data_IF_481843806554
#
_entry.id   IF_481843806554
#
_cell.length_a   1.000
_cell.length_b   1.000
_cell.length_c   1.000
_cell.angle_alpha   90.00
_cell.angle_beta   90.00
_cell.angle_gamma   90.00
#
_symmetry.space_group_name_H-M   'P 1'
#
loop_
_entity.id
_entity.type
_entity.pdbx_description
1 polymer ?
#
# COMPACT_ATOMS: atom_id res chain seq x y z
N UNK A 1 13.09 12.41 -71.44
CA UNK A 1 11.83 11.67 -70.20
C UNK A 1 11.84 10.55 -70.73
N UNK A 2 11.54 9.83 -69.55
CA UNK A 2 11.20 9.70 -67.89
C UNK A 2 12.20 9.00 -66.81
N UNK A 3 12.49 9.63 -65.91
CA UNK A 3 12.29 9.02 -64.34
C UNK A 3 13.38 8.13 -63.73
N UNK A 4 12.95 8.76 -62.42
CA UNK A 4 14.28 7.92 -61.43
C UNK A 4 14.08 6.72 -60.85
N UNK A 5 15.15 6.29 -60.28
CA UNK A 5 14.72 6.30 -58.74
C UNK A 5 15.72 6.98 -57.44
N UNK A 6 14.87 7.39 -57.40
CA UNK A 6 16.13 8.70 -55.84
C UNK A 6 15.60 7.09 -54.52
N UNK A 7 16.00 6.59 -54.47
CA UNK A 7 15.79 5.61 -53.30
C UNK A 7 15.74 6.57 -51.63
N UNK A 8 14.32 6.30 -51.55
CA UNK A 8 14.18 6.69 -50.29
C UNK A 8 14.08 5.71 -49.14
N UNK A 9 15.03 6.41 -48.40
CA UNK A 9 15.56 6.07 -47.36
C UNK A 9 14.60 5.69 -46.15
N UNK A 10 13.85 5.12 -45.39
CA UNK A 10 12.90 4.74 -44.64
C UNK A 10 13.47 5.53 -43.28
N UNK A 11 12.32 6.74 -42.46
CA UNK A 11 13.07 7.19 -41.15
C UNK A 11 13.06 5.64 -40.01
N UNK A 12 14.10 6.10 -39.11
CA UNK A 12 14.52 5.73 -38.00
C UNK A 12 12.92 4.96 -37.24
N UNK A 13 12.47 4.31 -36.85
CA UNK A 13 11.17 3.97 -36.01
C UNK A 13 11.53 5.44 -34.66
N UNK A 14 10.64 5.73 -34.14
CA UNK A 14 10.53 6.65 -33.39
C UNK A 14 10.74 5.83 -32.04
N UNK A 15 11.64 6.38 -31.04
CA UNK A 15 11.97 5.91 -29.96
C UNK A 15 10.57 6.21 -29.07
N UNK A 16 10.02 4.87 -29.11
CA UNK A 16 8.65 5.01 -27.85
C UNK A 16 9.54 5.34 -26.72
N UNK A 17 8.75 6.38 -25.47
CA UNK A 17 9.48 6.99 -24.25
C UNK A 17 9.31 5.37 -23.62
N UNK A 18 10.64 4.95 -22.89
CA UNK A 18 10.57 4.13 -21.67
C UNK A 18 8.87 4.34 -21.19
N UNK A 19 8.44 3.25 -21.05
CA UNK A 19 7.21 3.36 -19.98
C UNK A 19 7.81 3.02 -18.68
N UNK A 20 7.63 4.35 -18.10
CA UNK A 20 7.89 4.74 -17.27
C UNK A 20 6.79 4.03 -16.37
N UNK A 21 7.23 2.72 -15.40
CA UNK A 21 6.94 2.06 -14.36
C UNK A 21 5.12 3.02 -14.38
N UNK A 22 4.41 2.88 -14.38
CA UNK A 22 2.73 3.36 -13.82
C UNK A 22 3.15 3.12 -12.46
N UNK A 23 3.98 3.92 -12.04
CA UNK A 23 3.99 4.50 -10.14
C UNK A 23 1.94 4.60 -10.17
N UNK A 24 1.61 3.28 -9.74
CA UNK A 24 0.22 3.08 -9.02
C UNK A 24 -0.38 4.37 -8.71
N UNK A 25 -1.31 4.71 -9.28
CA UNK A 25 -1.61 5.82 -9.15
C UNK A 25 -2.82 5.72 -7.62
N UNK A 26 -2.32 5.79 -6.94
CA UNK A 26 -2.95 5.55 -5.63
C UNK A 26 -3.60 6.92 -5.97
N UNK A 27 -4.96 6.83 -6.82
CA UNK A 27 -5.92 7.68 -6.73
C UNK A 27 -7.21 7.19 -5.37
N UNK A 28 -6.91 7.33 -4.81
CA UNK A 28 -8.21 7.55 -3.63
C UNK A 28 -7.14 8.55 -2.29
N UNK A 29 -7.26 9.76 -1.72
CA UNK A 29 -7.20 10.09 -0.61
C UNK A 29 -8.42 9.21 0.17
N UNK A 30 -8.14 7.70 0.40
CA UNK A 30 -8.60 7.64 1.34
C UNK A 30 -7.82 7.35 2.56
N UNK A 31 -8.95 8.74 3.00
CA UNK A 31 -7.79 9.76 4.60
C UNK A 31 -7.24 8.83 5.23
N UNK A 32 -6.21 8.46 5.09
CA UNK A 32 -5.37 7.70 5.98
C UNK A 32 -5.64 8.42 7.71
N UNK A 33 -6.77 8.11 7.97
CA UNK A 33 -6.88 8.47 9.91
C UNK A 33 -6.45 7.28 10.66
N UNK A 34 -5.59 8.21 11.46
CA UNK A 34 -4.76 8.27 12.68
C UNK A 34 -5.67 7.14 13.36
N UNK A 35 -5.34 6.23 14.38
CA UNK A 35 -6.10 5.21 15.25
C UNK A 35 -6.31 6.05 16.22
N UNK A 36 -5.51 7.05 16.48
CA UNK A 36 -5.70 8.81 17.77
C UNK A 36 -6.80 9.13 17.07
N UNK A 37 -7.13 9.20 15.72
CA UNK A 37 -8.18 10.32 15.03
C UNK A 37 -9.51 10.06 15.25
N UNK A 38 -9.68 8.54 15.67
CA UNK A 38 -11.12 7.77 15.65
C UNK A 38 -11.65 7.65 17.05
N UNK A 39 -12.90 8.17 17.12
CA UNK A 39 -13.85 8.31 18.00
C UNK A 39 -13.74 7.21 18.90
N UNK A 40 -13.89 7.04 19.90
CA UNK A 40 -14.09 6.09 20.98
C UNK A 40 -15.20 4.79 20.79
N UNK A 41 -15.92 5.50 20.19
CA UNK A 41 -17.19 4.42 19.52
C UNK A 41 -16.39 3.38 18.69
N UNK A 42 -15.79 4.29 17.47
CA UNK A 42 -14.69 3.39 16.40
C UNK A 42 -13.91 2.81 17.00
N UNK A 43 -13.20 3.06 17.82
CA UNK A 43 -12.03 2.09 18.94
C UNK A 43 -12.65 0.95 19.47
N UNK A 44 -13.52 1.34 19.74
CA UNK A 44 -14.97 0.08 20.81
C UNK A 44 -15.19 -1.13 19.64
N UNK A 45 -15.38 -0.39 18.39
CA UNK A 45 -15.98 -1.31 17.12
C UNK A 45 -14.52 -1.77 16.40
N UNK A 46 -13.30 -1.91 16.66
CA UNK A 46 -12.38 -2.05 16.72
C UNK A 46 -12.12 -3.09 17.77
N UNK A 47 -12.17 -4.04 17.96
CA UNK A 47 -11.18 -5.22 18.72
C UNK A 47 -10.13 -4.50 19.05
N UNK A 48 -9.80 -4.90 20.65
CA UNK A 48 -8.91 -3.78 21.24
C UNK A 48 -7.60 -3.99 20.92
N UNK A 49 -7.74 -2.85 19.74
CA UNK A 49 -6.36 -2.66 18.74
C UNK A 49 -5.28 -2.54 19.84
N UNK A 50 -4.58 -3.00 20.72
CA UNK A 50 -3.62 -3.24 21.55
C UNK A 50 -2.74 -4.45 20.88
N UNK A 51 -2.24 -3.34 19.81
CA UNK A 51 -0.84 -4.24 19.60
C UNK A 51 0.08 -4.28 20.91
N UNK A 52 0.32 -5.60 21.40
CA UNK A 52 0.83 -5.89 22.32
C UNK A 52 2.27 -6.32 21.79
N UNK A 53 2.51 -6.44 20.54
CA UNK A 53 4.18 -6.79 20.23
C UNK A 53 3.82 -6.01 18.59
N UNK A 54 4.70 -5.37 18.28
CA UNK A 54 5.14 -4.84 16.74
C UNK A 54 6.06 -5.86 16.35
N UNK A 55 6.55 -6.58 15.46
CA UNK A 55 7.90 -6.98 14.84
C UNK A 55 7.81 -6.56 13.41
N UNK A 56 9.11 -5.76 13.42
CA UNK A 56 9.13 -5.14 11.92
C UNK A 56 10.66 -5.61 11.67
N UNK A 57 10.30 -6.30 10.48
CA UNK A 57 11.84 -6.93 9.83
C UNK A 57 11.46 -6.33 8.13
N UNK A 58 13.34 -6.24 8.00
CA UNK A 58 13.35 -6.20 6.19
C UNK A 58 12.77 -7.01 5.25
N UNK A 59 12.63 -8.51 6.09
CA UNK A 59 11.97 -9.22 5.02
C UNK A 59 10.12 -9.43 5.43
N UNK A 60 9.56 -9.41 4.40
CA UNK A 60 8.22 -9.61 4.88
C UNK A 60 7.53 -10.53 5.18
N UNK A 61 8.19 -11.66 5.39
CA UNK A 61 7.46 -12.59 6.05
C UNK A 61 7.78 -13.32 7.30
N UNK A 62 8.99 -11.98 8.02
CA UNK A 62 9.25 -11.81 9.59
C UNK A 62 8.85 -10.76 10.31
N UNK A 63 7.43 -10.06 9.26
CA UNK A 63 7.02 -8.68 9.55
C UNK A 63 5.65 -9.77 10.58
N UNK A 64 5.16 -9.24 11.43
CA UNK A 64 3.92 -9.33 12.36
C UNK A 64 3.71 -8.49 13.56
N UNK A 65 2.47 -8.16 13.60
CA UNK A 65 1.98 -7.78 14.31
C UNK A 65 0.75 -8.49 15.46
N UNK A 66 1.29 -8.43 16.47
CA UNK A 66 0.39 -9.19 17.66
C UNK A 66 -0.54 -8.08 18.45
N UNK A 67 -2.16 -8.20 17.85
CA UNK A 67 -2.91 -7.53 17.91
C UNK A 67 -4.22 -8.34 18.76
N UNK A 68 -4.41 -8.34 19.92
CA UNK A 68 -5.13 -8.98 20.82
C UNK A 68 -4.88 -10.31 21.13
N UNK A 69 -3.76 -10.67 21.48
CA UNK A 69 -2.89 -11.64 21.04
C UNK A 69 -2.93 -12.35 19.82
N UNK A 70 -3.96 -12.32 19.13
CA UNK A 70 -3.38 -12.87 17.41
C UNK A 70 -2.27 -12.57 16.54
N UNK A 71 -1.33 -13.25 16.00
CA UNK A 71 -0.55 -12.79 15.46
C UNK A 71 -0.63 -12.65 14.10
N UNK A 72 -0.45 -11.66 13.35
CA UNK A 72 -1.01 -11.69 12.11
C UNK A 72 0.10 -10.48 11.15
N UNK A 73 -0.02 -10.55 10.24
CA UNK A 73 0.84 -10.70 9.44
C UNK A 73 0.13 -9.54 8.07
N UNK A 74 1.06 -9.01 7.38
CA UNK A 74 0.84 -7.90 5.85
C UNK A 74 -0.30 -9.37 4.81
N UNK A 75 -1.37 -8.31 4.90
CA UNK A 75 -2.19 -9.52 4.14
C UNK A 75 -3.03 -9.86 4.61
N UNK A 76 -3.03 -10.29 6.02
CA UNK A 76 -3.82 -11.00 7.31
C UNK A 76 -5.19 -9.84 7.86
N UNK A 77 -6.25 -10.79 8.34
CA UNK A 77 -7.41 -9.87 8.53
C UNK A 77 -7.80 -10.44 9.97
N UNK A 78 -8.08 -9.20 10.86
CA UNK A 78 -8.31 -8.67 12.39
C UNK A 78 -9.52 -8.52 12.58
N UNK A 79 -10.43 -9.28 12.49
CA UNK A 79 -12.01 -9.13 12.52
C UNK A 79 -12.44 -8.07 11.49
N UNK A 80 -12.68 -6.84 11.45
CA UNK A 80 -13.33 -5.98 10.27
C UNK A 80 -12.20 -5.37 9.71
N UNK A 81 -10.93 -5.48 9.82
CA UNK A 81 -9.82 -4.41 9.54
C UNK A 81 -8.63 -5.51 8.84
N UNK A 82 -8.08 -5.07 7.42
CA UNK A 82 -7.24 -5.66 7.14
C UNK A 82 -5.60 -5.38 6.92
N UNK A 83 -4.60 -6.17 7.61
CA UNK A 83 -3.18 -5.64 7.45
C UNK A 83 -2.89 -5.31 6.28
N UNK A 84 -2.70 -3.70 5.40
CA UNK A 84 -2.16 -3.75 4.45
C UNK A 84 -0.58 -3.42 4.19
N UNK A 85 -0.07 -3.13 5.13
CA UNK A 85 1.24 -2.75 5.38
C UNK A 85 1.96 -2.52 6.90
N UNK A 86 2.94 -3.24 7.28
CA UNK A 86 3.53 -3.19 8.59
C UNK A 86 4.79 -2.58 8.03
N UNK A 87 4.98 -1.22 8.74
CA UNK A 87 6.42 -0.31 8.71
C UNK A 87 7.12 -0.50 10.00
N UNK A 88 8.18 0.24 10.24
CA UNK A 88 8.84 0.26 11.34
C UNK A 88 8.08 1.31 12.49
N UNK A 89 7.63 2.36 11.36
CA UNK A 89 7.33 3.54 12.16
C UNK A 89 5.04 3.34 12.47
N UNK A 90 4.97 2.40 11.53
CA UNK A 90 3.81 2.04 11.87
C UNK A 90 3.13 0.63 11.37
N UNK A 91 2.07 0.07 11.67
CA UNK A 91 0.96 -0.51 10.97
C UNK A 91 0.23 0.22 10.11
N UNK A 92 -0.37 -0.03 8.78
CA UNK A 92 -1.62 0.46 8.12
C UNK A 92 -2.72 -1.04 7.60
N UNK A 93 -3.79 -0.47 8.26
CA UNK A 93 -5.07 -1.61 8.37
C UNK A 93 -5.64 -0.92 7.08
N UNK A 94 -6.19 -1.85 6.54
CA UNK A 94 -7.98 -1.18 5.71
C UNK A 94 -9.28 -1.36 6.55
N UNK A 95 -9.67 -0.38 7.03
CA UNK A 95 -10.60 -1.01 8.22
C UNK A 95 -11.99 -0.52 7.05
N UNK A 96 -13.74 -1.10 7.10
CA UNK A 96 -14.44 -0.34 6.20
C UNK A 96 -13.94 0.17 5.04
N UNK A 97 -13.50 0.15 4.14
CA UNK A 97 -12.93 0.92 2.99
C UNK A 97 -12.17 2.11 3.36
N UNK A 98 -11.71 2.43 4.68
CA UNK A 98 -10.60 3.19 5.34
C UNK A 98 -9.32 2.48 5.66
N UNK A 99 -8.33 3.53 5.53
CA UNK A 99 -6.96 3.27 5.58
C UNK A 99 -6.62 3.65 6.85
N UNK A 100 -5.96 2.80 7.95
CA UNK A 100 -5.94 3.44 9.41
C UNK A 100 -4.54 3.62 9.45
N UNK A 101 -3.92 4.39 10.02
CA UNK A 101 -2.43 4.06 10.26
C UNK A 101 -2.31 4.61 11.86
N UNK A 102 -1.60 3.34 12.37
CA UNK A 102 -1.60 2.89 13.85
C UNK A 102 0.14 2.84 13.82
N UNK A 103 0.26 4.72 14.21
CA UNK A 103 1.99 4.67 15.00
C UNK A 103 1.76 4.22 15.58
N UNK A 104 3.19 3.01 15.77
CA UNK A 104 3.73 2.02 16.91
C UNK A 104 5.13 3.05 17.45
N UNK A 105 4.95 3.41 18.83
CA UNK A 105 5.69 4.45 19.45
C UNK A 105 6.53 3.85 20.87
#
# INVERSE_FOLDING_TARGET
MPASPATVSPPPPITAPPAAPVSSEFISPQATIRLADLSPEERSQLPALKVSMHMWAPAAADRFVIIDGTRLAEGDRVADATIQAIQADGVTLAWRGRQIRLPIR
#
